data_IF_752574017340
#
_entry.id   IF_752574017340
#
_cell.length_a   1.000
_cell.length_b   1.000
_cell.length_c   1.000
_cell.angle_alpha   90.00
_cell.angle_beta   90.00
_cell.angle_gamma   90.00
#
_symmetry.space_group_name_H-M   'P 1'
#
loop_
_entity.id
_entity.type
_entity.pdbx_description
1 polymer ?
#
# COMPACT_ATOMS: atom_id res chain seq x y z
N UNK A 1 15.28 5.23 28.71
CA UNK A 1 15.23 5.64 27.19
C UNK A 1 15.48 4.91 25.99
N UNK A 2 14.62 3.98 25.49
CA UNK A 2 14.69 3.04 24.31
C UNK A 2 14.23 4.24 22.84
N UNK A 3 15.95 3.68 22.39
CA UNK A 3 15.96 4.44 20.93
C UNK A 3 15.29 3.31 20.10
N UNK A 4 14.25 3.35 19.59
CA UNK A 4 13.90 2.98 18.56
C UNK A 4 14.26 3.40 17.36
N UNK A 5 15.46 2.30 16.96
CA UNK A 5 15.78 2.30 15.61
C UNK A 5 14.74 2.27 14.53
N UNK A 6 14.30 3.33 14.34
CA UNK A 6 13.57 2.87 12.90
C UNK A 6 14.17 2.68 11.66
N UNK A 7 14.45 1.81 11.58
CA UNK A 7 15.18 0.79 10.52
C UNK A 7 13.70 1.04 9.05
N UNK A 8 14.09 1.74 8.77
CA UNK A 8 13.82 1.60 7.29
C UNK A 8 14.33 0.68 6.54
N UNK A 9 13.71 -0.54 6.42
CA UNK A 9 13.77 -1.90 5.84
C UNK A 9 13.46 -0.93 4.27
N UNK A 10 14.36 -0.90 3.38
CA UNK A 10 13.61 -0.71 1.66
C UNK A 10 12.89 -1.85 1.58
N UNK A 11 11.88 -2.17 2.02
CA UNK A 11 10.90 -3.37 1.38
C UNK A 11 10.95 -3.48 -0.25
N UNK A 12 11.14 -4.22 -0.36
CA UNK A 12 11.45 -4.54 -2.41
C UNK A 12 9.97 -4.60 -2.66
N UNK A 13 10.24 -3.96 -3.51
CA UNK A 13 8.68 -3.73 -4.32
C UNK A 13 8.34 -4.88 -5.06
N UNK A 14 9.52 -5.65 -5.50
CA UNK A 14 9.17 -6.86 -6.08
C UNK A 14 8.31 -8.17 -5.42
N UNK A 15 8.31 -7.70 -4.12
CA UNK A 15 7.75 -8.80 -3.20
C UNK A 15 6.17 -8.98 -3.31
N UNK A 16 5.83 -8.01 -3.72
CA UNK A 16 4.04 -7.49 -3.62
C UNK A 16 3.41 -8.43 -5.03
N UNK A 17 2.13 -8.87 -5.11
CA UNK A 17 1.81 -9.71 -6.24
C UNK A 17 1.12 -8.31 -6.80
N UNK A 18 1.34 -7.99 -7.92
CA UNK A 18 0.87 -6.63 -8.93
C UNK A 18 0.35 -7.67 -10.69
N UNK A 19 -1.00 -7.31 -10.12
CA UNK A 19 -1.65 -7.39 -12.05
C UNK A 19 -1.66 -5.94 -12.72
N UNK A 20 -1.53 -5.91 -13.77
CA UNK A 20 -1.50 -4.59 -14.78
C UNK A 20 -3.46 -4.49 -14.51
N UNK A 21 -3.75 -3.26 -14.62
CA UNK A 21 -4.98 -3.02 -14.61
C UNK A 21 -6.48 -3.03 -13.24
N UNK A 22 -5.08 -4.33 -12.27
CA UNK A 22 -6.16 -4.37 -10.97
C UNK A 22 -5.74 -4.03 -9.91
N UNK A 23 -6.05 -2.13 -10.01
CA UNK A 23 -5.41 -2.18 -8.73
C UNK A 23 -6.25 -2.05 -7.51
N UNK A 24 -7.59 -2.18 -7.43
CA UNK A 24 -7.82 -2.97 -6.09
C UNK A 24 -7.28 -3.61 -5.12
N UNK A 25 -7.46 -4.87 -6.43
CA UNK A 25 -7.02 -5.94 -6.05
C UNK A 25 -5.26 -6.34 -5.62
N UNK A 26 -4.75 -5.86 -6.12
CA UNK A 26 -3.26 -5.38 -5.64
C UNK A 26 -3.27 -4.84 -4.50
N UNK A 27 -3.92 -3.20 -4.38
CA UNK A 27 -3.79 -2.44 -3.05
C UNK A 27 -4.05 -3.85 -1.85
N UNK A 28 -5.54 -4.40 -1.91
CA UNK A 28 -6.26 -5.26 -1.21
C UNK A 28 -5.15 -6.29 -0.62
N UNK A 29 -4.30 -6.78 -1.47
CA UNK A 29 -3.37 -7.97 -1.02
C UNK A 29 -2.25 -7.39 -0.36
N UNK A 30 -1.69 -5.79 -0.86
CA UNK A 30 -0.58 -5.04 -0.24
C UNK A 30 -1.15 -4.71 1.28
N UNK A 31 -2.20 -4.69 1.49
CA UNK A 31 -2.85 -4.04 2.86
C UNK A 31 -2.74 -5.55 3.71
N UNK A 32 -2.99 -6.63 2.92
CA UNK A 32 -2.78 -7.95 4.15
C UNK A 32 -1.67 -8.27 4.28
N UNK A 33 -0.59 -7.90 2.97
CA UNK A 33 1.05 -8.45 3.60
C UNK A 33 1.43 -7.33 4.40
N UNK A 34 1.53 -6.35 4.53
CA UNK A 34 1.57 -5.05 5.31
C UNK A 34 0.75 -5.85 6.45
N UNK A 35 -0.34 -6.03 7.06
CA UNK A 35 -0.43 -6.29 8.20
C UNK A 35 -0.17 -7.65 8.78
N UNK A 36 -0.03 -8.67 7.76
CA UNK A 36 0.93 -9.76 7.89
C UNK A 36 2.18 -9.83 8.63
N UNK A 37 2.82 -8.47 7.50
CA UNK A 37 4.58 -8.55 8.20
C UNK A 37 4.79 -7.29 9.17
N UNK A 38 3.35 -7.16 9.93
CA UNK A 38 4.00 -6.23 10.80
C UNK A 38 3.74 -5.22 11.07
N UNK A 39 3.74 -4.70 9.55
CA UNK A 39 4.15 -3.22 8.96
C UNK A 39 3.31 -2.08 9.70
N UNK A 40 1.88 -2.83 9.33
CA UNK A 40 0.54 -2.39 9.72
C UNK A 40 -0.22 -2.82 10.81
N UNK A 41 -1.13 -1.84 11.57
CA UNK A 41 -2.15 -2.69 12.88
C UNK A 41 -2.72 -3.93 12.02
N UNK A 42 -3.09 -4.50 12.75
CA UNK A 42 -3.46 -6.08 12.69
C UNK A 42 -4.67 -5.89 12.15
N UNK A 43 -5.55 -4.88 12.02
CA UNK A 43 -6.64 -4.53 11.95
C UNK A 43 -6.41 -3.36 10.61
N UNK A 44 -5.64 -3.13 10.15
CA UNK A 44 -5.09 -1.96 8.89
C UNK A 44 -5.63 -0.92 9.44
N UNK A 45 -6.26 -0.36 10.72
CA UNK A 45 -6.68 0.87 11.40
C UNK A 45 -5.68 2.08 10.52
N UNK A 46 -4.74 2.03 10.86
CA UNK A 46 -3.36 2.79 10.42
C UNK A 46 -3.13 2.82 8.58
N UNK A 47 -3.90 1.91 7.77
CA UNK A 47 -3.86 2.09 6.69
C UNK A 47 -4.60 2.41 5.94
N UNK A 48 -4.72 3.68 4.92
CA UNK A 48 -5.68 4.46 4.28
C UNK A 48 -5.86 3.99 2.89
N UNK A 49 -6.53 3.64 2.12
CA UNK A 49 -6.96 3.43 0.46
C UNK A 49 -8.07 4.67 -0.04
N UNK A 50 -7.30 4.73 -1.28
CA UNK A 50 -7.77 6.06 -1.59
C UNK A 50 -7.68 5.67 -3.27
N UNK A 51 -9.41 5.69 -3.62
CA UNK A 51 -9.47 5.92 -4.83
C UNK A 51 -9.68 7.00 -5.54
N UNK A 52 -8.76 6.73 -6.94
CA UNK A 52 -8.84 8.15 -7.61
C UNK A 52 -9.83 8.12 -8.95
N UNK A 53 -10.63 8.59 -8.57
CA UNK A 53 -11.45 8.79 -10.18
C UNK A 53 -12.47 10.05 -9.79
N UNK A 54 -13.07 10.38 -11.23
CA UNK A 54 -14.10 11.32 -11.35
C UNK A 54 -15.15 11.34 -11.80
N UNK A 55 -16.52 11.52 -12.07
CA UNK A 55 -17.43 11.60 -12.93
C UNK A 55 -17.90 10.95 -14.48
N UNK A 56 -16.34 11.25 -15.39
CA UNK A 56 -16.20 10.66 -16.34
C UNK A 56 -15.17 9.61 -16.31
N UNK A 57 -14.99 9.28 -14.96
CA UNK A 57 -13.79 7.70 -15.08
C UNK A 57 -12.66 8.03 -15.50
N UNK A 58 -12.25 9.57 -16.02
CA UNK A 58 -11.07 10.01 -16.81
C UNK A 58 -9.79 10.92 -16.02
N UNK A 59 -9.28 9.81 -15.22
CA UNK A 59 -8.17 10.74 -14.21
C UNK A 59 -7.40 10.28 -15.03
N UNK A 60 -6.31 12.00 -15.18
CA UNK A 60 -4.64 11.56 -14.98
C UNK A 60 -3.94 11.53 -14.29
N UNK A 61 -3.16 10.52 -14.47
CA UNK A 61 -1.93 10.95 -13.26
C UNK A 61 -0.83 10.92 -13.86
N UNK A 62 0.13 11.76 -13.42
CA UNK A 62 1.55 12.02 -13.96
C UNK A 62 2.77 11.85 -12.72
N UNK A 63 3.82 10.79 -12.75
CA UNK A 63 4.17 10.64 -12.35
C UNK A 63 5.28 11.24 -12.54
N UNK A 64 6.41 12.06 -11.60
CA UNK A 64 7.34 12.96 -11.79
C UNK A 64 8.81 11.81 -11.05
#
# INVERSE_FOLDING_TARGET
>A
MATSNLEASSTDVSQFNHTPFYCEENVYLLCKKLCANGVADAQGSDLFVVFIANEKKQACMIFS
#
